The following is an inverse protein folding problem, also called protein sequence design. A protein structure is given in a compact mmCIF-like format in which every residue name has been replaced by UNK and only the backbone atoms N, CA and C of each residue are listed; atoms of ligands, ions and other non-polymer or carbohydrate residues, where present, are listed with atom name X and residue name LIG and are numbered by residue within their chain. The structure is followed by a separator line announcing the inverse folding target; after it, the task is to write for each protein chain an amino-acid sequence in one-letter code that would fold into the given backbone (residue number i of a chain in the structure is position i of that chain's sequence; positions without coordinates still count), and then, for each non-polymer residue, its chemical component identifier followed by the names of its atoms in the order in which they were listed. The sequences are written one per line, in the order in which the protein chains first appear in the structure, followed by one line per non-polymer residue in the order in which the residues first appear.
data_IF_854472061970
#
_entry.id   IF_854472061970
#
_cell.length_a   1.000
_cell.length_b   1.000
_cell.length_c   1.000
_cell.angle_alpha   90.00
_cell.angle_beta   90.00
_cell.angle_gamma   90.00
#
_symmetry.space_group_name_H-M   'P 1'
#
loop_
_entity.id
_entity.type
_entity.pdbx_description
1 polymer ?
#
# COMPACT_ATOMS: atom_id res chain seq x y z
N UNK A 1 -10.53 -9.69 -2.01
CA UNK A 1 -9.96 -8.56 -2.64
C UNK A 1 -8.18 -8.33 -3.28
N UNK A 2 -7.65 -9.21 -2.11
CA UNK A 2 -6.20 -9.68 -2.38
C UNK A 2 -5.73 -9.99 -4.01
N UNK A 3 -6.97 -11.55 -4.45
CA UNK A 3 -6.53 -11.87 -5.93
C UNK A 3 -6.81 -10.74 -6.90
N UNK A 4 -8.07 -9.87 -6.72
CA UNK A 4 -8.67 -9.00 -7.81
C UNK A 4 -6.95 -7.38 -7.33
N UNK A 5 -6.61 -7.33 -6.28
CA UNK A 5 -5.75 -6.55 -6.43
C UNK A 5 -4.00 -7.24 -7.35
N UNK A 6 -3.66 -8.16 -7.00
CA UNK A 6 -2.83 -8.98 -7.89
C UNK A 6 -2.94 -9.18 -9.17
N UNK A 7 -4.28 -9.11 -9.57
CA UNK A 7 -4.59 -9.43 -11.04
C UNK A 7 -4.40 -8.19 -11.70
N UNK A 8 -4.97 -7.00 -10.79
CA UNK A 8 -4.88 -5.63 -11.88
C UNK A 8 -3.48 -5.14 -11.89
N UNK A 9 -2.33 -5.28 -10.49
CA UNK A 9 -1.46 -5.18 -11.23
C UNK A 9 -0.91 -5.83 -12.06
N UNK A 10 -1.13 -7.23 -12.13
CA UNK A 10 -0.14 -8.12 -13.87
C UNK A 10 -0.39 -7.73 -14.53
N UNK A 11 -2.19 -6.93 -14.65
CA UNK A 11 -2.01 -6.42 -15.82
C UNK A 11 -2.03 -5.09 -16.52
N UNK A 12 -2.05 -4.33 -15.26
CA UNK A 12 -1.22 -3.11 -15.89
C UNK A 12 0.37 -3.15 -15.94
N UNK A 13 1.10 -4.23 -15.06
CA UNK A 13 2.63 -3.78 -14.81
C UNK A 13 3.15 -5.27 -15.49
N UNK A 14 2.86 -5.59 -16.63
CA UNK A 14 2.53 -7.35 -16.83
C UNK A 14 4.56 -7.53 -17.60
N UNK A 15 5.10 -7.90 -16.76
CA UNK A 15 6.64 -8.13 -16.73
C UNK A 15 7.00 -9.70 -17.95
N UNK A 16 5.58 -10.58 -17.43
CA UNK A 16 5.62 -11.50 -18.14
C UNK A 16 5.64 -11.70 -19.74
N UNK A 17 5.25 -10.91 -20.50
CA UNK A 17 5.41 -10.02 -22.05
C UNK A 17 6.61 -10.21 -22.13
N UNK A 18 6.99 -8.73 -21.52
CA UNK A 18 8.26 -8.56 -21.81
C UNK A 18 9.55 -9.82 -21.50
N UNK A 19 9.25 -10.42 -21.03
CA UNK A 19 10.23 -11.89 -20.70
C UNK A 19 9.67 -12.57 -21.47
N UNK A 20 8.61 -12.97 -21.85
CA UNK A 20 8.44 -13.91 -23.20
C UNK A 20 9.14 -13.29 -24.41
N UNK A 21 9.22 -11.60 -24.56
CA UNK A 21 9.91 -11.18 -25.93
C UNK A 21 11.02 -11.87 -25.59
N UNK A 22 12.20 -11.59 -24.18
CA UNK A 22 13.52 -11.81 -24.59
C UNK A 22 13.58 -13.39 -24.77
N UNK A 23 12.69 -14.01 -24.22
CA UNK A 23 13.04 -15.45 -25.09
C UNK A 23 12.94 -15.68 -26.57
N UNK A 24 12.20 -15.05 -27.10
CA UNK A 24 12.74 -15.04 -28.64
C UNK A 24 13.58 -14.55 -29.49
N UNK A 25 14.63 -13.90 -28.30
CA UNK A 25 15.80 -13.39 -29.03
C UNK A 25 15.49 -12.06 -29.69
N UNK A 26 14.65 -10.98 -29.52
CA UNK A 26 15.02 -9.63 -30.24
C UNK A 26 16.04 -8.95 -30.29
N UNK A 27 15.79 -8.02 -31.34
CA UNK A 27 17.28 -7.32 -31.69
C UNK A 27 17.29 -5.97 -30.82
N UNK A 28 16.19 -5.83 -30.26
CA UNK A 28 16.23 -4.68 -29.28
C UNK A 28 16.69 -5.17 -27.93
N UNK A 29 16.99 -6.15 -27.43
CA UNK A 29 17.31 -6.97 -26.23
C UNK A 29 17.42 -5.48 -24.86
N UNK A 30 18.16 -4.58 -25.65
CA UNK A 30 18.68 -4.22 -24.62
C UNK A 30 17.54 -3.42 -23.81
N UNK A 31 16.79 -2.82 -24.66
CA UNK A 31 15.03 -1.48 -24.26
C UNK A 31 14.39 -2.21 -23.62
N UNK A 32 14.08 -3.85 -24.25
CA UNK A 32 13.40 -4.82 -23.07
C UNK A 32 13.72 -4.84 -21.72
N UNK A 33 15.16 -4.85 -22.01
CA UNK A 33 15.65 -5.29 -20.39
C UNK A 33 15.71 -3.61 -19.57
N UNK A 34 15.71 -3.02 -19.92
CA UNK A 34 15.65 -1.28 -19.59
C UNK A 34 13.87 -1.18 -19.19
N UNK A 35 13.26 -1.66 -19.86
CA UNK A 35 11.88 -1.51 -19.33
C UNK A 35 11.32 -2.68 -18.32
N UNK A 36 11.84 -3.48 -18.44
CA UNK A 36 11.57 -4.91 -17.65
C UNK A 36 11.92 -4.54 -15.85
N UNK A 37 13.41 -3.62 -16.23
CA UNK A 37 13.76 -2.83 -14.45
C UNK A 37 13.03 -1.85 -13.98
N UNK A 38 11.64 -1.48 -14.74
CA UNK A 38 11.46 -0.22 -14.47
C UNK A 38 9.64 -1.08 -14.10
N UNK A 39 9.30 -1.60 -14.65
CA UNK A 39 8.05 -2.61 -14.64
C UNK A 39 8.43 -3.33 -13.45
N UNK A 40 9.19 -3.93 -12.95
CA UNK A 40 9.82 -4.91 -11.98
C UNK A 40 9.79 -4.50 -10.83
N UNK A 41 11.14 -2.99 -10.65
CA UNK A 41 10.09 -2.19 -9.68
C UNK A 41 9.21 -1.63 -9.22
N UNK A 42 8.70 -0.69 -10.03
CA UNK A 42 7.42 -0.42 -9.91
C UNK A 42 6.17 -1.62 -9.52
N UNK A 43 6.54 -2.61 -10.31
CA UNK A 43 5.16 -3.55 -9.60
C UNK A 43 5.47 -3.90 -8.36
N UNK A 44 6.67 -4.66 -7.60
CA UNK A 44 6.86 -4.56 -5.96
C UNK A 44 6.74 -3.36 -5.15
N UNK A 45 7.24 -2.36 -5.62
CA UNK A 45 6.67 -0.91 -5.15
C UNK A 45 5.08 -0.77 -4.96
N UNK A 46 4.68 -1.09 -5.91
CA UNK A 46 3.25 -0.42 -6.24
C UNK A 46 2.17 -1.77 -4.95
N UNK A 47 2.75 -3.19 -4.95
CA UNK A 47 2.02 -4.14 -4.57
C UNK A 47 2.34 -3.84 -2.83
N UNK A 48 3.23 -3.00 -1.93
CA UNK A 48 3.35 -3.31 -0.84
C UNK A 48 2.57 -2.14 -0.52
N UNK A 49 2.83 -0.74 -1.43
CA UNK A 49 1.64 0.04 -1.13
C UNK A 49 0.25 0.18 -1.09
N UNK A 50 -0.20 -0.63 -2.04
CA UNK A 50 -1.63 -1.07 -2.24
C UNK A 50 -1.99 -2.06 -1.36
N UNK A 51 -1.45 -3.37 -1.16
CA UNK A 51 -1.91 -4.12 0.04
C UNK A 51 -1.73 -3.27 1.37
N UNK A 52 -0.56 -2.16 1.74
CA UNK A 52 -1.16 -2.06 2.84
C UNK A 52 -2.11 -0.38 3.15
N UNK A 53 -2.32 0.21 1.78
CA UNK A 53 -3.56 0.85 1.96
C UNK A 53 -4.55 -0.05 1.87
N UNK A 54 -5.17 -1.31 1.32
CA UNK A 54 -6.12 -2.42 1.18
C UNK A 54 -6.71 -2.63 2.34
N UNK A 55 -5.56 -2.68 3.49
CA UNK A 55 -5.48 -3.54 5.03
C UNK A 55 -5.61 -2.87 5.79
N UNK A 56 -5.80 -1.51 6.06
CA UNK A 56 -5.75 -0.43 6.40
C UNK A 56 -6.75 0.68 6.39
N UNK A 57 -7.49 0.43 4.62
CA UNK A 57 -8.58 1.03 4.24
C UNK A 57 -10.11 0.02 4.83
N UNK A 58 -9.96 -1.39 4.42
CA UNK A 58 -10.70 -2.13 4.84
C UNK A 58 -11.22 -2.36 6.37
N UNK A 59 -10.09 -2.07 6.90
CA UNK A 59 -10.16 -1.79 8.63
C UNK A 59 -10.93 -0.57 8.98
N UNK A 60 -10.97 0.44 8.71
CA UNK A 60 -11.32 1.81 8.35
C UNK A 60 -13.00 1.56 7.90
N UNK A 61 -13.22 1.27 6.63
CA UNK A 61 -14.64 0.78 6.71
C UNK A 61 -15.51 0.10 7.01
N UNK A 62 -14.98 -1.46 7.68
CA UNK A 62 -15.70 -2.15 8.04
C UNK A 62 -16.09 -1.55 10.14
N UNK A 63 -15.28 -0.89 10.49
CA UNK A 63 -15.46 -0.34 11.39
C UNK A 63 -16.19 0.89 11.59
N UNK A 64 -15.95 1.59 10.86
CA UNK A 64 -17.15 2.68 10.67
C UNK A 64 -18.55 2.37 10.41
N UNK A 65 -18.65 1.14 9.73
CA UNK A 65 -20.30 0.85 9.26
C UNK A 65 -20.27 -0.18 10.26
N UNK A 66 -19.16 -1.00 10.97
CA UNK A 66 -19.70 -1.66 11.78
C UNK A 66 -20.37 -1.00 13.37
N UNK A 67 -19.81 0.26 13.61
CA UNK A 67 -20.35 1.09 14.82
C UNK A 67 -21.95 1.37 14.19
N UNK A 68 -22.35 2.05 12.84
CA UNK A 68 -23.60 1.90 12.15
C UNK A 68 -24.23 0.77 12.79
N UNK A 69 -24.08 -0.08 12.22
CA UNK A 69 -24.37 -1.69 12.37
C UNK A 69 -25.08 -2.08 13.75
N UNK A 70 -24.00 -1.55 14.89
CA UNK A 70 -24.37 -1.63 16.28
C UNK A 70 -25.18 -0.94 16.51
N UNK A 71 -25.41 0.54 16.55
CA UNK A 71 -25.94 1.58 16.99
C UNK A 71 -27.87 1.00 16.39
N UNK A 72 -27.66 0.82 15.13
CA UNK A 72 -29.08 0.52 14.86
C UNK A 72 -29.70 -0.81 15.62
N UNK A 73 -28.61 -1.84 15.86
CA UNK A 73 -29.23 -3.06 16.62
C UNK A 73 -29.74 -2.74 18.45
N UNK A 74 -28.50 -1.51 18.64
CA UNK A 74 -28.78 -0.97 19.93
C UNK A 74 -30.45 -0.01 19.73
N UNK A 75 -31.01 -0.02 18.62
CA UNK A 75 -32.23 1.21 18.94
C UNK A 75 -33.36 0.63 18.46
N UNK A 76 -32.89 -0.72 17.95
CA UNK A 76 -34.07 -2.11 17.72
C UNK A 76 -35.01 -2.25 19.12
N UNK A 77 -36.30 -1.57 19.31
CA UNK A 77 -37.03 -1.52 20.68
C UNK A 77 -37.50 -0.03 21.19
N UNK A 78 -36.30 1.09 20.55
CA UNK A 78 -37.31 2.31 20.75
C UNK A 78 -38.28 2.62 19.40
N UNK A 79 -39.44 2.78 19.89
CA UNK A 79 -40.17 2.71 18.84
C UNK A 79 -40.39 4.04 18.05
N UNK A 80 -40.11 3.91 16.38
CA UNK A 80 -39.97 5.21 15.77
C UNK A 80 -38.76 5.71 15.13
N UNK A 81 -37.22 4.71 15.54
CA UNK A 81 -36.30 5.26 15.24
C UNK A 81 -35.76 4.16 13.54
N UNK A 82 -35.53 4.94 12.90
CA UNK A 82 -35.44 5.08 11.43
C UNK A 82 -33.56 4.05 11.59
N UNK A 83 -33.35 3.04 10.68
CA UNK A 83 -32.11 2.39 10.42
C UNK A 83 -31.17 3.12 10.11
N UNK A 84 -30.32 3.40 10.58
CA UNK A 84 -29.41 3.83 9.51
C UNK A 84 -28.31 3.70 8.77
N UNK A 85 -28.01 2.11 8.85
CA UNK A 85 -27.31 1.40 7.46
C UNK A 85 -27.72 0.10 7.53
N UNK A 86 -28.88 -0.10 6.54
CA UNK A 86 -29.60 -0.96 6.01
C UNK A 86 -28.53 -1.72 4.79
N UNK A 87 -28.96 -2.91 4.47
CA UNK A 87 -28.10 -3.51 3.87
C UNK A 87 -27.75 -2.80 2.36
N UNK A 88 -28.43 -2.23 1.71
CA UNK A 88 -28.14 -1.92 0.58
C UNK A 88 -27.65 -0.45 0.37
N UNK A 89 -27.60 0.39 1.78
CA UNK A 89 -26.85 1.48 2.11
C UNK A 89 -24.81 0.77 2.63
N UNK A 90 -24.94 -0.16 3.21
CA UNK A 90 -23.83 -1.15 3.42
C UNK A 90 -23.11 -1.39 2.12
N UNK A 91 -23.73 -2.29 1.38
CA UNK A 91 -23.01 -2.43 -0.03
C UNK A 91 -22.43 -0.94 -0.70
N UNK A 92 -23.62 -0.47 -0.39
CA UNK A 92 -23.28 0.97 -1.23
C UNK A 92 -21.91 1.60 -0.61
N UNK A 93 -21.39 1.68 0.42
CA UNK A 93 -20.78 2.40 0.99
C UNK A 93 -19.34 1.61 1.05
N UNK A 94 -19.61 0.18 1.05
CA UNK A 94 -18.72 -0.35 0.82
C UNK A 94 -17.83 -0.94 -0.93
N UNK A 95 -18.54 -0.47 -1.07
CA UNK A 95 -18.36 -0.41 -2.97
C UNK A 95 -17.65 0.66 -3.51
N UNK A 96 -17.09 1.55 -2.37
CA UNK A 96 -16.09 2.46 -2.73
C UNK A 96 -14.77 2.08 -2.52
N UNK A 97 -14.43 1.37 -1.84
CA UNK A 97 -13.56 -0.01 -2.26
C UNK A 97 -12.71 0.21 -3.69
N UNK A 98 -13.64 0.06 -4.78
CA UNK A 98 -13.40 -0.13 -6.23
C UNK A 98 -12.45 0.86 -6.59
N UNK A 99 -12.25 2.56 -5.92
CA UNK A 99 -11.15 3.01 -6.25
C UNK A 99 -10.16 2.91 -6.42
N UNK A 100 -9.77 2.37 -5.06
CA UNK A 100 -8.40 1.81 -4.64
C UNK A 100 -7.37 0.65 -5.45
N UNK A 101 -8.93 0.16 -6.18
CA UNK A 101 -8.94 -1.24 -6.96
C UNK A 101 -9.13 -1.17 -8.65
N UNK A 102 -8.93 1.02 -8.65
CA UNK A 102 -9.53 1.05 -10.07
C UNK A 102 -7.98 2.59 -10.10
N UNK A 103 -8.95 3.43 -10.65
CA UNK A 103 -7.99 4.50 -10.92
C UNK A 103 -7.10 4.97 -9.90
N UNK A 104 -7.21 4.61 -8.51
CA UNK A 104 -6.54 5.17 -7.86
C UNK A 104 -5.32 4.38 -7.61
N UNK A 105 -5.29 2.98 -7.99
CA UNK A 105 -4.63 2.17 -7.99
C UNK A 105 -3.25 2.67 -10.25
N UNK A 106 -4.38 2.89 -10.62
CA UNK A 106 -3.69 3.32 -12.05
C UNK A 106 -2.85 4.82 -11.79
N UNK A 107 -3.36 5.71 -10.66
CA UNK A 107 -2.53 7.00 -10.32
C UNK A 107 -1.48 6.92 -10.18
N UNK A 108 -1.90 4.91 -8.90
CA UNK A 108 -0.54 5.14 -7.77
C UNK A 108 0.64 4.29 -8.59
N UNK A 109 0.17 3.81 -9.41
CA UNK A 109 0.91 3.14 -10.48
C UNK A 109 1.89 4.24 -11.31
N UNK A 110 1.02 4.86 -11.80
CA UNK A 110 1.74 6.47 -12.69
C UNK A 110 3.09 7.07 -12.00
N UNK A 111 2.32 7.50 -10.63
CA UNK A 111 3.48 8.33 -9.42
C UNK A 111 4.65 7.02 -9.33
N UNK A 112 4.53 5.80 -8.98
CA UNK A 112 5.73 4.98 -8.94
C UNK A 112 6.51 5.02 -9.55
N UNK A 113 6.00 4.47 -10.93
CA UNK A 113 6.95 4.37 -12.28
C UNK A 113 7.73 5.36 -12.43
N UNK A 114 7.04 6.75 -12.50
CA UNK A 114 7.89 7.96 -12.59
C UNK A 114 9.18 8.15 -11.40
N UNK A 115 8.30 7.73 -10.25
CA UNK A 115 9.44 8.16 -9.33
C UNK A 115 10.82 7.33 -9.44
N UNK A 116 10.11 5.44 -10.00
CA UNK A 116 11.23 4.43 -10.42
C UNK A 116 11.99 5.04 -11.64
N UNK A 117 11.59 5.46 -12.40
CA UNK A 117 12.41 5.90 -13.50
C UNK A 117 13.29 7.00 -13.53
N UNK A 118 13.13 8.00 -12.74
CA UNK A 118 13.95 8.95 -11.71
C UNK A 118 15.05 8.76 -10.90
N UNK A 119 14.74 7.44 -10.20
CA UNK A 119 16.04 6.75 -9.51
C UNK A 119 16.73 5.89 -10.17
N UNK A 120 16.21 4.51 -10.87
CA UNK A 120 16.78 3.78 -11.28
C UNK A 120 17.05 3.54 -13.36
N UNK A 121 16.55 4.90 -13.79
CA UNK A 121 16.49 4.33 -15.28
C UNK A 121 17.68 5.31 -15.61
N UNK A 122 18.98 5.68 -14.64
CA UNK A 122 20.05 5.90 -16.05
C UNK A 122 21.05 5.02 -14.66
N UNK A 123 20.51 4.18 -13.97
CA UNK A 123 21.19 3.05 -13.50
C UNK A 123 21.64 1.78 -14.52
N UNK A 124 22.62 1.60 -14.57
CA UNK A 124 23.01 0.46 -15.83
C UNK A 124 22.74 -0.73 -15.52
N UNK A 125 22.33 -1.91 -16.04
CA UNK A 125 21.92 -3.31 -15.46
C UNK A 125 23.29 -3.74 -15.43
N UNK A 126 24.32 -3.16 -15.67
CA UNK A 126 25.47 -3.98 -15.28
C UNK A 126 25.92 -3.36 -13.58
N UNK A 127 25.41 -2.02 -13.51
CA UNK A 127 25.73 -2.00 -12.28
C UNK A 127 25.77 -2.86 -11.11
N UNK A 128 26.53 -3.07 -10.31
CA UNK A 128 26.05 -3.64 -9.07
C UNK A 128 25.81 -3.08 -7.78
N UNK A 129 25.00 -3.63 -7.16
CA UNK A 129 24.20 -2.76 -6.14
C UNK A 129 24.22 -4.10 -4.57
N UNK A 130 24.53 -3.49 -3.53
CA UNK A 130 24.19 -4.50 -2.40
C UNK A 130 23.04 -4.83 -1.84
N UNK A 131 22.73 -5.24 -0.84
CA UNK A 131 21.30 -5.32 -0.33
C UNK A 131 21.04 -3.88 0.50
N UNK A 132 22.22 -3.34 0.69
CA UNK A 132 21.87 -2.11 1.31
C UNK A 132 21.97 -0.76 0.30
N UNK A 133 22.67 -0.99 -0.81
CA UNK A 133 22.38 0.16 -1.68
C UNK A 133 21.13 -0.33 -2.02
N UNK A 134 20.63 -1.47 -2.55
CA UNK A 134 18.85 -1.37 -2.84
C UNK A 134 17.74 -0.96 -1.89
N UNK A 135 18.16 -1.11 -0.50
CA UNK A 135 17.37 -0.54 0.56
C UNK A 135 16.98 1.19 0.43
N UNK A 136 18.56 1.96 0.06
CA UNK A 136 18.62 2.91 -0.33
C UNK A 136 17.64 3.46 -1.24
N UNK A 137 17.89 2.89 -2.46
CA UNK A 137 17.31 3.17 -3.69
C UNK A 137 15.77 3.14 -3.22
N UNK A 138 14.83 2.28 -2.68
CA UNK A 138 13.70 2.04 -2.13
C UNK A 138 13.51 3.23 -1.47
N UNK A 139 14.39 3.35 -0.32
CA UNK A 139 14.05 4.98 0.33
C UNK A 139 13.94 6.41 -0.42
N UNK A 140 15.05 6.30 -1.35
CA UNK A 140 15.21 7.41 -2.15
C UNK A 140 13.17 7.48 -3.00
N UNK A 141 13.24 6.42 -3.66
CA UNK A 141 11.57 6.10 -3.93
C UNK A 141 10.77 6.60 -3.22
N UNK A 142 10.72 5.88 -2.38
CA UNK A 142 9.65 6.25 -1.11
C UNK A 142 9.48 8.05 -0.93
N UNK A 143 10.73 8.49 -0.88
CA UNK A 143 10.58 9.64 -0.22
C UNK A 143 9.89 10.33 -1.69
N UNK A 144 10.18 10.40 -2.58
CA UNK A 144 9.76 11.03 -3.97
C UNK A 144 8.43 10.22 -4.46
N UNK A 145 7.65 9.21 -3.78
CA UNK A 145 6.32 8.79 -3.77
C UNK A 145 5.96 9.63 -2.85
N UNK A 146 5.95 9.64 -1.45
CA UNK A 146 5.49 10.69 -0.18
C UNK A 146 5.02 12.05 -0.08
N UNK A 147 6.19 12.30 -0.27
CA UNK A 147 6.36 13.71 -1.13
C UNK A 147 5.33 14.60 -2.72
N UNK A 148 4.84 13.71 -3.31
CA UNK A 148 4.61 14.08 -4.73
C UNK A 148 3.40 14.43 -4.29
N UNK A 149 3.35 15.89 -4.61
CA UNK A 149 2.12 16.89 -4.78
C UNK A 149 1.48 16.89 -5.46
N UNK A 150 0.34 16.36 -6.43
CA UNK A 150 -0.50 16.14 -7.19
C UNK A 150 -0.46 17.72 -7.60
N UNK A 151 -0.37 18.03 -9.14
CA UNK A 151 -0.25 19.66 -9.58
C UNK A 151 -1.56 20.42 -9.36
N UNK A 152 -2.77 19.78 -8.99
CA UNK A 152 -4.20 19.99 -8.67
C UNK A 152 -4.06 21.00 -7.20
N UNK A 153 -3.39 20.51 -6.05
CA UNK A 153 -2.85 20.93 -4.98
C UNK A 153 -2.48 22.54 -4.96
N UNK A 154 -3.16 23.06 -3.91
CA UNK A 154 -2.62 24.86 -3.36
C UNK A 154 -1.92 24.41 -2.87
N UNK A 155 -1.37 25.44 -1.78
CA UNK A 155 -0.27 25.66 -1.22
C UNK A 155 -1.13 25.55 0.66
N UNK A 156 -2.32 25.61 0.29
CA UNK A 156 -3.27 25.09 1.61
C UNK A 156 -3.55 23.58 1.96
N UNK A 157 -3.11 22.75 0.85
CA UNK A 157 -3.25 21.53 0.93
C UNK A 157 -1.98 20.64 1.32
N UNK A 158 -0.85 21.38 2.03
CA UNK A 158 0.26 21.10 3.26
C UNK A 158 -0.49 19.86 3.91
N UNK A 159 -1.06 20.01 4.42
CA UNK A 159 -1.71 19.15 5.63
C UNK A 159 -2.01 17.83 5.04
N UNK A 160 -2.71 17.39 4.33
CA UNK A 160 -2.99 16.29 3.32
C UNK A 160 -1.83 14.98 3.35
N UNK A 161 -2.35 13.92 3.72
CA UNK A 161 -1.30 13.03 3.63
C UNK A 161 -1.51 12.61 1.84
N UNK A 162 -0.51 12.74 1.14
CA UNK A 162 -0.69 12.28 -0.69
C UNK A 162 -0.97 11.04 -0.48
N UNK A 163 -0.88 10.08 0.10
CA UNK A 163 -1.25 8.77 0.04
C UNK A 163 -2.73 8.54 -0.25
N UNK A 164 -3.32 9.51 0.78
CA UNK A 164 -5.19 9.18 0.63
C UNK A 164 -6.18 9.50 -0.64
N UNK A 165 -5.57 9.94 -1.73
CA UNK A 165 -6.16 10.48 -2.99
C UNK A 165 -6.19 9.22 -3.68
N UNK A 166 -5.12 7.86 -3.84
CA UNK A 166 -5.14 6.78 -3.90
C UNK A 166 -6.10 5.69 -3.09
N UNK A 167 -6.83 5.97 -2.31
CA UNK A 167 -7.72 5.11 -1.47
C UNK A 167 -8.60 5.22 -1.31
N UNK A 168 -9.69 7.05 -1.54
CA UNK A 168 -10.81 7.45 -2.00
C UNK A 168 -10.86 8.57 -2.73
N UNK A 169 -11.76 8.79 -3.26
CA UNK A 169 -11.70 10.12 -4.43
C UNK A 169 -12.12 11.12 -3.89
N UNK A 170 -11.04 12.41 -4.33
CA UNK A 170 -11.80 13.75 -3.85
C UNK A 170 -13.36 14.03 -3.39
N UNK A 171 -13.42 14.85 -2.42
CA UNK A 171 -14.79 15.24 -2.32
C UNK A 171 -15.44 15.92 -3.54
N UNK A 172 -14.97 16.62 -4.31
CA UNK A 172 -15.14 17.62 -5.65
C UNK A 172 -15.17 16.49 -6.73
N UNK A 173 -15.00 15.40 -6.67
CA UNK A 173 -15.25 14.33 -7.74
C UNK A 173 -17.06 13.57 -7.95
N UNK A 174 -17.17 13.74 -8.80
CA UNK A 174 -18.59 13.11 -9.01
C UNK A 174 -19.17 11.83 -7.87
N UNK A 175 -19.94 12.38 -7.26
CA UNK A 175 -20.81 11.26 -6.70
C UNK A 175 -20.53 9.86 -7.52
N UNK A 176 -20.87 9.80 -8.48
CA UNK A 176 -21.17 8.34 -9.15
C UNK A 176 -19.75 7.66 -9.30
N UNK A 177 -18.46 7.97 -9.17
CA UNK A 177 -17.49 7.71 -9.29
C UNK A 177 -16.69 7.71 -7.80
N UNK A 178 -17.41 7.83 -6.85
CA UNK A 178 -17.21 7.78 -5.30
C UNK A 178 -17.71 6.21 -4.37
N UNK A 179 -18.96 5.97 -5.25
CA UNK A 179 -19.17 4.62 -5.14
C UNK A 179 -20.43 4.23 -6.13
N UNK A 180 -20.60 3.10 -6.59
CA UNK A 180 -21.52 2.57 -7.28
C UNK A 180 -22.70 2.82 -6.98
N UNK A 181 -23.19 3.32 -8.36
CA UNK A 181 -24.88 3.82 -8.16
C UNK A 181 -25.27 4.72 -7.16
N UNK A 182 -24.07 5.90 -6.99
CA UNK A 182 -23.98 7.06 -5.69
C UNK A 182 -25.07 8.21 -6.36
N UNK A 183 -25.76 8.80 -5.76
CA UNK A 183 -26.56 9.81 -6.02
C UNK A 183 -26.59 10.87 -4.67
N UNK A 184 -27.21 11.85 -5.08
CA UNK A 184 -27.40 13.08 -3.89
C UNK A 184 -28.36 12.74 -2.92
N UNK A 185 -29.21 11.62 -3.36
CA UNK A 185 -30.19 11.12 -2.33
C UNK A 185 -29.57 10.39 -1.18
N UNK A 186 -29.02 10.12 -1.45
CA UNK A 186 -28.15 8.50 -0.93
C UNK A 186 -27.37 9.41 0.23
N UNK A 187 -27.80 9.88 1.46
CA UNK A 187 -27.42 10.73 2.08
C UNK A 187 -26.73 10.25 3.30
N UNK A 188 -27.00 9.16 3.63
CA UNK A 188 -26.30 8.08 4.51
C UNK A 188 -25.00 8.17 4.08
N UNK A 189 -25.21 7.23 2.90
CA UNK A 189 -24.17 6.73 2.44
C UNK A 189 -22.71 8.00 2.17
N UNK A 190 -23.31 9.15 1.74
CA UNK A 190 -22.59 10.48 1.33
C UNK A 190 -22.14 10.68 2.60
N UNK A 191 -22.46 10.13 3.89
CA UNK A 191 -22.36 10.86 5.44
C UNK A 191 -21.00 9.68 5.53
N UNK A 192 -21.08 8.69 5.59
CA UNK A 192 -20.30 7.53 5.91
C UNK A 192 -18.92 8.07 5.02
N UNK A 193 -19.02 8.17 3.78
CA UNK A 193 -17.98 8.45 3.08
C UNK A 193 -16.89 9.49 3.37
N UNK A 194 -17.71 10.90 4.20
CA UNK A 194 -17.68 11.83 4.63
C UNK A 194 -16.81 11.73 5.95
N UNK A 195 -17.32 10.67 6.64
CA UNK A 195 -16.62 10.43 7.90
C UNK A 195 -15.16 9.42 8.05
N UNK A 196 -15.33 8.55 6.73
CA UNK A 196 -13.89 7.94 6.09
C UNK A 196 -12.97 9.03 5.43
N UNK A 197 -13.23 10.02 5.15
CA UNK A 197 -12.01 10.87 4.71
C UNK A 197 -11.29 11.46 5.76
N UNK A 198 -12.31 12.10 6.60
CA UNK A 198 -11.79 12.88 8.06
C UNK A 198 -11.19 11.90 8.76
N UNK A 199 -11.31 10.48 8.83
CA UNK A 199 -10.48 9.51 9.11
C UNK A 199 -8.98 8.90 8.83
N UNK A 200 -9.05 8.84 7.03
CA UNK A 200 -8.13 8.98 6.10
C UNK A 200 -7.23 10.24 6.13
N UNK A 201 -7.72 11.11 6.61
CA UNK A 201 -6.97 12.75 6.93
C UNK A 201 -6.38 12.59 8.09
N UNK A 202 -6.71 11.90 9.11
CA UNK A 202 -6.15 12.19 10.48
C UNK A 202 -4.60 11.36 11.10
N UNK A 203 -4.12 12.15 11.97
CA UNK A 203 -2.74 11.95 12.27
C UNK A 203 -2.61 10.47 12.50
N UNK A 204 -3.75 9.64 13.01
CA UNK A 204 -3.63 8.44 13.79
C UNK A 204 -3.90 7.13 12.47
N UNK A 205 -4.38 8.19 11.52
CA UNK A 205 -4.33 6.71 10.42
C UNK A 205 -3.08 6.95 9.72
N UNK A 206 -2.65 8.42 9.47
CA UNK A 206 -1.32 8.53 8.95
C UNK A 206 -0.05 7.71 9.14
N UNK A 207 -0.54 7.71 11.10
CA UNK A 207 0.92 6.98 11.69
C UNK A 207 0.55 6.01 11.41
N UNK A 208 -0.40 5.07 11.40
CA UNK A 208 -0.94 3.43 11.03
C UNK A 208 -0.30 3.00 9.84
N UNK A 209 -0.55 3.99 8.84
CA UNK A 209 -0.12 3.33 7.18
C UNK A 209 1.08 3.45 7.34
N UNK A 210 2.17 4.87 7.82
CA UNK A 210 3.52 4.61 7.73
C UNK A 210 4.11 3.58 8.57
N UNK A 211 3.28 3.22 9.38
CA UNK A 211 3.98 1.36 10.25
C UNK A 211 3.52 0.46 9.54
N UNK A 212 2.45 0.54 8.43
CA UNK A 212 2.37 -0.77 7.83
C UNK A 212 3.12 -0.62 6.68
N UNK A 213 3.20 0.38 6.16
CA UNK A 213 4.48 0.79 4.83
C UNK A 213 5.95 0.45 5.58
N UNK A 214 6.16 0.71 6.41
CA UNK A 214 7.71 0.32 6.88
C UNK A 214 7.90 -0.83 7.07
N UNK A 215 6.83 -1.63 7.67
CA UNK A 215 7.06 -3.01 8.19
C UNK A 215 7.24 -3.77 6.62
N UNK A 216 5.81 -3.45 5.33
CA UNK A 216 6.30 -3.89 4.43
C UNK A 216 7.56 -3.78 3.72
N UNK A 217 8.47 -2.46 3.49
CA UNK A 217 9.59 -2.48 2.61
C UNK A 217 10.37 -3.23 3.10
N UNK A 218 10.61 -3.09 4.84
CA UNK A 218 11.39 -4.01 5.20
C UNK A 218 11.37 -5.57 5.33
N UNK A 219 9.98 -6.27 4.79
CA UNK A 219 9.66 -7.49 4.45
C UNK A 219 10.08 -7.68 3.11
N UNK A 220 9.73 -6.62 2.24
CA UNK A 220 9.81 -7.30 0.90
C UNK A 220 11.65 -7.38 0.70
N UNK A 221 12.67 -6.31 1.32
CA UNK A 221 13.69 -6.34 1.73
C UNK A 221 14.39 -7.85 2.44
N UNK A 222 13.97 -7.97 3.49
CA UNK A 222 14.13 -9.57 3.90
C UNK A 222 14.07 -10.55 3.10
N UNK A 223 12.92 -10.49 2.29
CA UNK A 223 12.81 -11.41 1.30
C UNK A 223 13.73 -11.70 -0.11
N UNK A 224 14.14 -10.78 -0.19
CA UNK A 224 15.03 -10.06 -1.01
C UNK A 224 16.52 -10.51 -0.59
N UNK A 225 16.96 -10.79 0.78
CA UNK A 225 17.76 -11.02 1.04
C UNK A 225 18.61 -12.16 1.51
N UNK A 226 17.62 -13.34 0.81
CA UNK A 226 18.55 -14.66 0.61
C UNK A 226 18.88 -14.65 -0.62
N UNK A 227 19.26 -13.73 -1.14
CA UNK A 227 19.57 -13.83 -2.71
C UNK A 227 20.34 -13.04 -2.61
N UNK A 228 20.70 -12.50 -1.51
CA UNK A 228 22.59 -11.40 -1.26
C UNK A 228 23.29 -12.52 -0.32
N UNK A 229 23.23 -13.66 -0.42
CA UNK A 229 24.08 -14.50 0.35
C UNK A 229 25.33 -15.04 -0.47
N UNK A 230 26.64 -15.45 0.28
CA UNK A 230 28.00 -15.90 -0.51
C UNK A 230 27.36 -17.20 -0.99
N UNK A 231 28.23 -17.08 -2.18
CA UNK A 231 27.81 -18.74 -2.69
C UNK A 231 29.26 -19.52 -1.89
N UNK A 232 29.16 -20.61 -1.95
CA UNK A 232 29.64 -22.19 -1.34
C UNK A 232 31.18 -21.83 -1.53
N UNK A 233 31.43 -21.23 -2.29
CA UNK A 233 32.52 -20.74 -3.31
C UNK A 233 33.26 -19.89 -3.45
N UNK A 234 32.52 -18.76 -2.54
CA UNK A 234 32.93 -17.20 -2.25
C UNK A 234 33.34 -17.94 -0.58
N UNK A 235 33.20 -18.79 0.40
CA UNK A 235 33.21 -19.24 1.79
C UNK A 235 34.42 -19.90 1.69
N UNK A 236 34.86 -20.42 0.54
CA UNK A 236 36.48 -21.10 0.85
C UNK A 236 37.46 -20.02 0.39
N UNK A 237 37.65 -19.12 -0.19
CA UNK A 237 38.84 -17.93 -0.01
C UNK A 237 38.40 -17.08 1.42
N UNK A 238 39.00 -17.52 2.47
CA UNK A 238 38.50 -17.30 3.92
C UNK A 238 39.21 -15.90 3.38
N UNK A 239 38.22 -15.05 4.26
CA UNK A 239 38.39 -13.79 4.71
C UNK A 239 36.68 -14.41 5.43
N UNK A 240 36.99 -14.19 6.96
CA UNK A 240 36.32 -13.56 8.37
C UNK A 240 34.63 -12.96 8.11
N UNK A 241 34.16 -14.06 8.62
CA UNK A 241 32.51 -13.22 9.29
C UNK A 241 31.48 -12.18 9.65
N UNK A 242 32.57 -11.33 8.49
CA UNK A 242 31.51 -10.09 8.59
C UNK A 242 30.94 -9.85 7.71
N UNK A 243 30.81 -10.25 6.63
CA UNK A 243 30.62 -10.42 4.56
C UNK A 243 29.20 -10.69 4.32
N UNK A 244 28.45 -10.50 5.21
CA UNK A 244 26.97 -10.43 5.36
C UNK A 244 26.21 -9.42 4.33
N UNK A 245 27.18 -8.06 4.25
CA UNK A 245 26.80 -6.67 3.90
C UNK A 245 27.42 -6.48 2.40
N UNK A 246 28.33 -7.52 2.08
CA UNK A 246 29.20 -6.96 0.99
C UNK A 246 28.65 -7.90 -0.35
N UNK A 247 27.49 -8.77 -0.50
CA UNK A 247 27.49 -8.80 -1.50
C UNK A 247 26.70 -8.50 -2.28
N UNK A 248 27.36 -7.83 -3.19
CA UNK A 248 26.89 -7.04 -4.67
C UNK A 248 25.80 -8.26 -5.32
N UNK A 249 24.57 -7.70 -6.15
CA UNK A 249 24.53 -8.28 -7.54
C UNK A 249 24.49 -7.29 -8.22
N UNK A 250 24.72 -7.65 -9.57
CA UNK A 250 24.46 -6.51 -11.06
C UNK A 250 22.93 -6.46 -10.69
N UNK A 251 22.15 -5.27 -11.44
CA UNK A 251 21.22 -4.47 -11.37
C UNK A 251 19.87 -5.69 -12.49
N UNK A 252 20.60 -5.75 -13.40
CA UNK A 252 20.24 -7.55 -14.43
C UNK A 252 19.98 -8.73 -13.78
N UNK A 253 20.46 -8.96 -12.53
CA UNK A 253 20.28 -10.43 -11.47
C UNK A 253 19.27 -9.37 -10.49
N UNK A 254 19.24 -8.85 -10.03
CA UNK A 254 18.06 -7.74 -9.40
C UNK A 254 16.42 -7.75 -9.83
N UNK A 255 16.89 -7.69 -10.98
CA UNK A 255 15.44 -7.83 -11.63
C UNK A 255 14.37 -8.59 -11.51
N UNK A 256 14.51 -9.78 -11.87
CA UNK A 256 13.96 -10.95 -11.65
C UNK A 256 13.88 -11.47 -10.36
N UNK A 257 14.69 -11.57 -9.32
CA UNK A 257 14.07 -11.49 -7.61
C UNK A 257 13.11 -10.31 -7.30
N UNK A 258 13.43 -9.27 -7.80
CA UNK A 258 12.26 -7.70 -7.36
C UNK A 258 10.86 -8.52 -8.00
N UNK A 259 11.06 -8.67 -9.30
CA UNK A 259 9.88 -9.10 -10.29
C UNK A 259 8.43 -10.44 -9.47
N UNK A 260 9.68 -11.23 -8.94
CA UNK A 260 8.63 -12.18 -8.07
C UNK A 260 8.14 -11.88 -6.83
N UNK A 261 8.61 -10.45 -5.92
CA UNK A 261 8.00 -10.55 -4.62
C UNK A 261 6.63 -9.94 -4.76
N UNK A 262 6.03 -9.84 -5.94
CA UNK A 262 4.40 -10.02 -6.20
C UNK A 262 3.73 -11.11 -5.44
N UNK A 263 4.19 -12.05 -5.56
CA UNK A 263 3.52 -13.43 -5.40
C UNK A 263 3.96 -13.81 -3.22
N UNK A 264 4.88 -13.26 -3.02
CA UNK A 264 4.79 -12.94 -1.56
C UNK A 264 3.87 -12.07 -1.00
N UNK A 265 4.11 -10.82 -1.60
CA UNK A 265 3.26 -9.45 -1.20
C UNK A 265 1.80 -9.90 -1.06
N UNK A 266 1.17 -10.16 -2.05
CA UNK A 266 0.16 -10.11 -2.93
C UNK A 266 -0.77 -11.48 -2.49
N UNK A 267 0.09 -12.35 -1.62
CA UNK A 267 -0.03 -13.94 -1.39
C UNK A 267 -1.78 -14.19 -1.02
N UNK A 268 -2.65 -14.80 -1.48
CA UNK A 268 -3.71 -16.08 -1.07
C UNK A 268 -3.61 -16.29 0.47
N UNK A 269 -3.17 -17.26 0.87
CA UNK A 269 -2.62 -17.95 1.84
C UNK A 269 -1.31 -16.31 2.81
N UNK A 270 -2.77 -16.20 3.72
CA UNK A 270 -2.41 -15.22 4.64
C UNK A 270 -0.98 -15.10 5.06
N UNK A 271 0.07 -14.39 3.78
CA UNK A 271 1.47 -14.23 3.91
C UNK A 271 1.38 -13.60 5.67
N UNK A 272 2.61 -14.00 6.25
CA UNK A 272 2.99 -13.38 7.35
C UNK A 272 2.97 -11.95 7.62
N UNK A 273 3.14 -11.22 6.95
CA UNK A 273 2.80 -9.91 6.18
C UNK A 273 1.60 -9.38 5.94
N UNK A 274 0.85 -10.22 5.52
CA UNK A 274 -0.52 -9.92 5.58
C UNK A 274 -1.23 -9.70 7.14
N UNK A 275 -1.32 -11.01 7.54
CA UNK A 275 -1.37 -11.33 8.99
C UNK A 275 -0.60 -10.08 10.08
N UNK A 276 0.68 -10.27 9.98
CA UNK A 276 1.49 -8.91 10.82
C UNK A 276 0.40 -7.44 10.83
N UNK A 277 0.31 -7.35 9.29
CA UNK A 277 -0.64 -5.66 9.21
C UNK A 277 -1.69 -6.16 9.72
N UNK A 278 -2.71 -6.85 9.54
CA UNK A 278 -3.80 -7.36 10.44
C UNK A 278 -3.66 -6.96 12.01
N UNK A 279 -2.81 -8.06 12.62
CA UNK A 279 -2.80 -8.11 13.65
C UNK A 279 -2.53 -6.60 14.65
N UNK A 280 -1.22 -5.94 14.22
CA UNK A 280 -0.62 -5.32 14.67
C UNK A 280 -1.06 -3.54 15.39
N UNK A 281 -2.59 -2.96 14.13
CA UNK A 281 -2.72 -2.07 14.24
C UNK A 281 -3.76 -2.05 15.72
N UNK A 282 -4.69 -3.08 15.86
CA UNK A 282 -5.59 -3.21 16.96
C UNK A 282 -4.48 -2.99 18.20
N UNK A 283 -3.64 -3.50 18.28
CA UNK A 283 -2.14 -3.45 19.13
C UNK A 283 -2.07 -2.20 19.58
N UNK A 284 -1.31 -1.12 18.70
CA UNK A 284 -1.30 -0.18 19.21
C UNK A 284 -2.62 1.21 19.26
N UNK A 285 -3.50 0.46 19.15
CA UNK A 285 -4.46 0.95 19.41
C UNK A 285 -5.62 0.83 20.99
N UNK A 286 -5.44 -0.04 21.41
CA UNK A 286 -5.17 -0.82 22.44
C UNK A 286 -4.55 0.20 23.41
N UNK A 287 -2.85 0.00 23.17
CA UNK A 287 -1.73 0.70 24.34
C UNK A 287 -2.53 2.15 24.35
N UNK A 288 -2.97 2.77 23.21
CA UNK A 288 -3.62 4.17 23.16
C UNK A 288 -4.94 4.06 23.81
N UNK A 289 -5.65 3.52 23.83
CA UNK A 289 -6.84 3.45 24.87
C UNK A 289 -6.05 3.05 26.64
N UNK A 290 -5.60 2.07 26.60
CA UNK A 290 -5.37 2.09 28.22
C UNK A 290 -4.20 3.31 28.36
N UNK A 291 -3.73 3.95 27.73
CA UNK A 291 -2.72 5.33 28.37
C UNK A 291 -3.67 6.35 28.10
N UNK A 292 -4.50 6.69 28.08
CA UNK A 292 -5.78 7.53 28.38
C UNK A 292 -6.97 6.84 29.58
N UNK A 293 -7.37 5.62 29.38
CA UNK A 293 -7.87 5.11 30.97
C UNK A 293 -6.81 5.81 32.17
N UNK A 294 -6.30 5.52 31.89
CA UNK A 294 -5.16 6.10 32.84
C UNK A 294 -4.56 7.48 33.29
N UNK A 295 -5.32 8.12 32.75
CA UNK A 295 -5.50 9.89 32.63
C UNK A 295 -6.22 10.44 33.24
N UNK A 296 -7.47 9.60 33.35
CA UNK A 296 -8.94 10.01 33.88
C UNK A 296 -8.88 9.46 35.47
N UNK A 297 -8.16 9.96 36.55
CA UNK A 297 -8.71 9.53 37.88
C UNK A 297 -9.78 10.98 38.01
N UNK A 298 -10.63 10.70 39.11
CA UNK A 298 -11.28 11.83 39.19
C UNK A 298 -11.16 12.57 40.46
N UNK A 299 -10.62 13.58 40.21
CA UNK A 299 -10.45 14.56 41.06
C UNK A 299 -11.08 14.70 42.50
N UNK A 300 -11.72 13.93 43.38
CA UNK A 300 -12.48 14.16 44.37
C UNK A 300 -12.27 15.19 45.18
N UNK A 301 -13.34 15.90 44.83
CA UNK A 301 -13.87 17.06 45.76
C UNK A 301 -14.65 16.23 46.51
N UNK A 302 -13.31 16.97 47.90
CA UNK A 302 -14.11 17.26 49.23
C UNK A 302 -12.82 17.84 50.07
#
# INVERSE_FOLDING_TARGET
MLPTLREALMQQLNSESLTALLKNRPSNKLEIWEDLKIISFTRSIVAVYSTCMLVVLLRVQLNIIGGYIYLDNATVGKNGTTVLAPPDVQQQYLSSIQHLLGDGLTELVTVIKQAVQRILGSVSLKHSLSLLDLEQKLKEIRILVEQHKSPSWTDKDVSRSSLCQYMMPDEETPLAAQAYGLSPRDITTIKLLNETRDMLESPDFSTVLNTCLNRGFSRLLDNMAEFFRPTEQDLQHGNSINSLSSVSLPLAKIIPIVNGQIHSVCSETPSHFVQQLAIHPAEEAGKKADGMSLKCKPSSLL
#
